data_IF_223365537020
#
_entry.id   IF_223365537020
#
_cell.length_a   1.000
_cell.length_b   1.000
_cell.length_c   1.000
_cell.angle_alpha   90.00
_cell.angle_beta   90.00
_cell.angle_gamma   90.00
#
_symmetry.space_group_name_H-M   'P 1'
#
loop_
_entity.id
_entity.type
_entity.pdbx_description
1 polymer ?
#
# COMPACT_ATOMS: atom_id res chain seq x y z
N UNK A 1 0.92 7.88 11.85
CA UNK A 1 1.43 6.97 12.99
C UNK A 1 0.79 5.38 12.35
N UNK A 2 -0.34 5.48 12.31
CA UNK A 2 -1.15 4.22 11.90
C UNK A 2 -0.74 3.71 10.61
N UNK A 3 -0.82 4.33 9.66
CA UNK A 3 -0.16 3.80 8.36
C UNK A 3 0.97 2.90 8.61
N UNK A 4 2.02 3.40 9.28
CA UNK A 4 3.47 2.67 9.68
C UNK A 4 3.25 1.72 10.45
N UNK A 5 2.20 1.51 11.35
CA UNK A 5 1.46 -0.07 12.17
C UNK A 5 1.20 -0.94 10.90
N UNK A 6 0.19 -0.04 10.47
CA UNK A 6 -0.13 -1.12 9.46
C UNK A 6 0.70 -1.63 8.06
N UNK A 7 1.56 -1.24 7.93
CA UNK A 7 2.78 -1.58 6.98
C UNK A 7 3.43 -2.57 7.30
N UNK A 8 3.75 -2.70 8.50
CA UNK A 8 4.17 -3.41 9.41
C UNK A 8 3.69 -4.52 10.25
N UNK A 9 2.59 -4.48 10.01
CA UNK A 9 2.07 -5.60 11.02
C UNK A 9 1.77 -6.91 10.04
N UNK A 10 2.43 -6.93 9.17
CA UNK A 10 2.49 -8.25 8.27
C UNK A 10 3.71 -9.03 8.12
N UNK A 11 4.82 -7.92 9.36
CA UNK A 11 6.18 -8.58 8.96
C UNK A 11 6.54 -9.49 10.37
N UNK A 12 7.88 -10.64 10.21
CA UNK A 12 7.82 -11.65 11.17
C UNK A 12 8.60 -10.20 13.12
N UNK A 13 7.78 -11.13 14.01
CA UNK A 13 7.70 -10.50 15.06
C UNK A 13 8.87 -9.61 15.70
N UNK A 14 10.32 -10.12 15.27
CA UNK A 14 11.16 -9.63 16.05
C UNK A 14 11.51 -8.63 14.56
N UNK A 15 11.07 -8.29 13.45
CA UNK A 15 11.56 -7.31 12.77
C UNK A 15 10.17 -6.39 12.88
N UNK A 16 8.96 -6.86 13.22
CA UNK A 16 7.94 -5.24 13.70
C UNK A 16 8.16 -4.79 14.61
N UNK A 17 8.58 -5.83 15.83
CA UNK A 17 8.87 -5.04 17.37
C UNK A 17 10.11 -3.53 16.58
N UNK A 18 11.24 -4.57 16.31
CA UNK A 18 12.11 -3.36 16.05
C UNK A 18 11.79 -2.01 15.17
N UNK A 19 11.03 -2.42 14.67
CA UNK A 19 10.19 -1.02 13.38
C UNK A 19 9.12 -0.26 14.44
N UNK A 20 8.78 -1.21 15.55
CA UNK A 20 7.56 -0.44 16.40
C UNK A 20 8.48 0.73 17.09
N UNK A 21 9.51 -0.18 17.28
CA UNK A 21 10.63 0.77 18.83
C UNK A 21 11.49 2.12 18.34
N UNK A 22 10.97 2.49 17.09
CA UNK A 22 11.22 3.74 16.20
C UNK A 22 10.45 4.56 16.87
N UNK A 23 10.97 5.92 17.20
CA UNK A 23 10.29 7.02 17.54
C UNK A 23 9.02 7.28 16.68
N UNK A 24 7.89 8.05 17.04
CA UNK A 24 6.54 8.09 16.95
C UNK A 24 6.60 9.22 15.67
N UNK A 25 7.33 10.35 16.17
CA UNK A 25 7.24 11.34 15.06
C UNK A 25 8.78 10.86 13.54
N UNK A 26 9.24 9.92 14.21
CA UNK A 26 10.18 9.61 12.51
C UNK A 26 9.10 8.46 11.43
N UNK A 27 8.57 7.75 12.33
CA UNK A 27 7.22 6.75 12.12
C UNK A 27 6.04 7.33 10.77
N UNK A 28 6.18 8.63 11.39
CA UNK A 28 5.20 9.75 10.73
C UNK A 28 5.34 10.57 9.23
N UNK A 29 7.26 10.29 9.37
CA UNK A 29 8.01 10.65 8.10
C UNK A 29 8.42 9.67 7.04
N UNK A 30 8.46 8.81 7.41
CA UNK A 30 8.68 7.52 7.06
C UNK A 30 7.67 7.21 5.41
N UNK A 31 7.80 7.23 4.12
CA UNK A 31 7.46 7.12 2.90
C UNK A 31 7.77 5.38 2.51
N UNK A 32 8.75 4.85 2.90
CA UNK A 32 9.33 3.46 2.19
C UNK A 32 10.12 2.78 3.49
N UNK A 33 10.51 1.27 3.34
CA UNK A 33 11.25 0.76 4.42
C UNK A 33 11.79 -0.71 3.51
N UNK A 34 12.99 -0.54 3.45
CA UNK A 34 13.67 -1.62 2.44
C UNK A 34 14.31 -2.34 3.07
N UNK A 35 13.96 -3.85 2.97
CA UNK A 35 14.91 -4.65 3.23
C UNK A 35 15.94 -5.44 1.71
N UNK A 36 16.97 -5.30 1.81
CA UNK A 36 18.00 -5.71 0.92
C UNK A 36 18.88 -6.94 1.64
N UNK A 37 19.40 -8.02 0.57
CA UNK A 37 20.08 -8.98 1.29
C UNK A 37 21.27 -8.58 1.50
N UNK A 38 21.72 -9.06 2.78
CA UNK A 38 23.10 -8.83 3.58
C UNK A 38 23.34 -7.53 3.39
N UNK A 39 22.10 -6.57 3.52
CA UNK A 39 22.42 -5.11 3.87
C UNK A 39 21.84 -4.82 5.00
N UNK A 40 21.62 -3.70 5.71
CA UNK A 40 20.79 -2.81 6.69
C UNK A 40 19.52 -2.64 5.83
N UNK A 41 18.42 -2.63 6.85
CA UNK A 41 17.31 -1.64 6.96
C UNK A 41 17.14 -0.14 6.98
N UNK A 42 17.08 -0.18 5.69
CA UNK A 42 16.69 1.50 5.38
C UNK A 42 15.47 2.14 5.32
N UNK A 43 15.06 3.08 6.28
CA UNK A 43 13.65 3.84 6.01
C UNK A 43 13.88 4.94 4.88
N UNK A 44 13.06 5.30 4.15
CA UNK A 44 13.32 6.25 2.88
C UNK A 44 12.14 7.50 3.20
N UNK A 45 12.58 8.77 3.81
CA UNK A 45 11.99 9.91 3.54
C UNK A 45 11.91 10.90 3.08
N UNK A 46 10.66 12.25 3.26
CA UNK A 46 11.48 13.54 2.71
C UNK A 46 12.58 14.00 2.24
N UNK A 47 13.17 13.45 3.79
CA UNK A 47 14.80 14.55 4.23
C UNK A 47 15.65 13.46 3.98
N UNK A 48 15.15 12.25 3.58
CA UNK A 48 16.59 11.32 3.31
C UNK A 48 16.61 10.06 3.45
N UNK A 49 17.59 9.21 3.16
CA UNK A 49 17.57 7.47 3.59
C UNK A 49 18.45 7.79 5.40
N UNK A 50 17.57 6.87 5.94
CA UNK A 50 18.00 6.64 7.25
C UNK A 50 18.41 4.97 7.21
N UNK A 51 19.01 4.24 8.38
CA UNK A 51 19.36 3.38 8.76
C UNK A 51 18.48 3.16 10.19
N UNK A 52 18.67 1.86 10.36
CA UNK A 52 17.33 1.13 11.84
C UNK A 52 18.46 0.24 11.87
N UNK A 53 18.50 0.80 13.75
CA UNK A 53 19.88 0.19 14.24
C UNK A 53 18.45 -1.23 14.93
N UNK A 54 19.68 -2.58 15.50
CA UNK A 54 18.95 -3.77 16.26
C UNK A 54 17.95 -2.76 16.97
N UNK A 55 17.71 -1.87 17.56
CA UNK A 55 17.39 -1.59 19.08
C UNK A 55 16.09 -0.36 18.17
N UNK A 56 15.65 -0.38 17.58
CA UNK A 56 15.00 0.29 16.85
C UNK A 56 15.48 2.05 17.00
N UNK A 57 16.33 1.91 17.31
CA UNK A 57 17.16 3.68 17.00
C UNK A 57 17.17 4.09 15.52
N UNK A 58 17.25 5.25 15.06
CA UNK A 58 17.47 5.43 13.64
C UNK A 58 18.78 6.86 13.64
N UNK A 59 19.45 6.10 12.11
CA UNK A 59 20.99 7.02 12.06
C UNK A 59 20.90 7.36 10.87
N UNK A 60 21.74 8.01 10.48
CA UNK A 60 22.67 8.20 9.25
C UNK A 60 24.08 7.47 8.87
N UNK A 61 24.26 7.34 10.14
CA UNK A 61 25.67 6.72 10.46
C UNK A 61 25.66 5.14 10.25
N UNK A 62 27.05 4.66 8.94
CA UNK A 62 26.78 3.55 8.25
C UNK A 62 27.75 2.39 9.69
N UNK A 63 27.47 1.43 10.48
CA UNK A 63 28.07 0.74 11.62
C UNK A 63 27.67 -0.36 11.83
N UNK A 64 28.07 -1.35 13.14
CA UNK A 64 27.61 -2.43 13.39
C UNK A 64 26.26 -3.16 14.50
N UNK A 65 25.84 -1.30 14.50
CA UNK A 65 24.85 -2.04 15.12
C UNK A 65 23.59 -1.94 14.27
N UNK A 66 23.21 -1.80 13.14
CA UNK A 66 22.09 -1.56 12.21
C UNK A 66 21.57 -2.93 12.00
N UNK A 67 20.67 -3.27 11.98
CA UNK A 67 19.93 -3.65 11.33
C UNK A 67 20.29 -4.90 10.48
N UNK A 68 21.14 -5.67 10.36
CA UNK A 68 20.85 -6.33 8.93
C UNK A 68 20.37 -7.79 8.41
N UNK A 69 19.72 -7.38 7.49
CA UNK A 69 18.75 -8.84 6.89
C UNK A 69 19.60 -9.75 5.82
N UNK A 70 19.79 -11.24 6.52
CA UNK A 70 20.27 -12.24 5.49
C UNK A 70 19.54 -12.01 4.55
N UNK A 71 19.48 -13.71 3.87
CA UNK A 71 18.79 -14.39 3.27
C UNK A 71 17.99 -14.99 3.41
N UNK A 72 17.80 -15.80 4.44
CA UNK A 72 16.84 -16.57 5.52
C UNK A 72 15.71 -15.28 5.57
N UNK A 73 16.01 -14.45 6.54
CA UNK A 73 15.46 -13.50 7.01
C UNK A 73 14.50 -12.59 5.92
N UNK A 74 15.41 -12.52 4.64
CA UNK A 74 14.20 -11.93 3.81
C UNK A 74 13.17 -13.08 3.02
N UNK A 75 13.60 -14.46 2.85
CA UNK A 75 12.71 -14.99 2.73
C UNK A 75 11.31 -15.26 3.44
N UNK A 76 11.85 -15.01 4.97
CA UNK A 76 10.94 -15.34 6.34
C UNK A 76 10.22 -13.91 5.99
N UNK A 77 10.41 -12.88 5.55
CA UNK A 77 9.80 -11.42 5.32
C UNK A 77 8.49 -11.70 4.20
N UNK A 78 9.25 -12.42 2.91
CA UNK A 78 8.00 -12.48 1.81
C UNK A 78 7.28 -13.51 2.57
N UNK A 79 7.24 -14.56 2.96
CA UNK A 79 6.27 -15.87 3.74
C UNK A 79 5.45 -14.72 4.39
N UNK A 80 5.64 -13.88 5.65
CA UNK A 80 4.86 -13.36 6.30
C UNK A 80 3.99 -12.15 5.48
N UNK A 81 5.03 -11.59 4.39
CA UNK A 81 4.08 -10.52 3.47
C UNK A 81 2.92 -11.44 2.96
N UNK A 82 3.35 -12.37 2.42
CA UNK A 82 2.25 -13.48 1.24
C UNK A 82 1.19 -13.79 2.40
N UNK A 83 1.71 -14.00 3.69
CA UNK A 83 0.34 -14.45 4.31
C UNK A 83 0.48 -15.60 5.16
N UNK A 84 1.45 -16.26 4.52
CA UNK A 84 1.86 -18.01 5.05
C UNK A 84 1.58 -18.20 3.83
N UNK A 85 1.38 -18.09 2.93
CA UNK A 85 0.64 -18.53 1.24
C UNK A 85 1.33 -18.22 0.05
N UNK A 86 2.72 -18.36 0.01
CA UNK A 86 3.41 -17.82 -1.62
C UNK A 86 2.54 -18.50 -2.78
N UNK A 87 1.98 -19.69 -2.45
CA UNK A 87 1.31 -20.05 -3.86
C UNK A 87 -0.31 -19.05 -4.13
N UNK A 88 -1.06 -18.85 -3.02
CA UNK A 88 -2.26 -18.10 -3.19
C UNK A 88 -1.75 -16.08 -4.07
N UNK A 89 -0.59 -15.99 -3.82
CA UNK A 89 0.07 -14.79 -4.32
C UNK A 89 0.97 -14.91 -5.34
N UNK A 90 0.99 -16.05 -5.91
CA UNK A 90 1.85 -16.33 -7.49
C UNK A 90 1.72 -15.15 -8.27
N UNK A 91 0.76 -15.04 -8.60
CA UNK A 91 0.53 -14.21 -9.46
C UNK A 91 0.99 -12.45 -9.45
N UNK A 92 0.58 -12.10 -8.24
CA UNK A 92 1.40 -10.81 -7.66
C UNK A 92 2.78 -10.63 -7.68
N UNK A 93 3.28 -12.20 -7.28
CA UNK A 93 4.67 -12.02 -6.89
C UNK A 93 5.52 -12.00 -8.11
N UNK A 94 4.93 -12.74 -9.40
CA UNK A 94 4.88 -12.71 -11.01
C UNK A 94 5.04 -10.77 -11.42
N UNK A 95 4.10 -10.49 -10.72
CA UNK A 95 4.30 -9.19 -11.29
C UNK A 95 5.11 -8.16 -10.54
N UNK A 96 5.46 -8.68 -9.53
CA UNK A 96 7.22 -8.19 -8.70
C UNK A 96 6.31 -7.65 -7.30
N UNK A 97 4.86 -7.46 -6.92
CA UNK A 97 4.38 -6.86 -6.04
C UNK A 97 3.20 -7.40 -4.95
N UNK A 98 3.33 -7.57 -3.74
CA UNK A 98 2.46 -8.09 -3.04
C UNK A 98 1.50 -6.80 -2.25
N UNK A 99 0.00 -6.90 -2.02
CA UNK A 99 -0.63 -5.86 -1.45
C UNK A 99 -0.70 -5.90 0.17
N UNK A 100 -0.26 -4.78 0.79
CA UNK A 100 -1.00 -4.93 2.12
C UNK A 100 -1.94 -4.20 2.18
N UNK A 101 -2.18 -4.40 3.80
CA UNK A 101 -3.00 -3.45 4.51
C UNK A 101 -3.42 -2.08 4.09
N UNK A 102 -4.50 -1.07 4.07
CA UNK A 102 -4.49 -0.07 3.87
C UNK A 102 -3.78 0.49 2.89
N UNK A 103 -3.55 0.04 1.16
CA UNK A 103 -3.28 0.47 0.46
C UNK A 103 -1.64 0.63 0.38
N UNK A 104 -1.73 -0.17 1.57
CA UNK A 104 0.35 -0.21 1.61
C UNK A 104 0.43 -1.21 0.44
N UNK A 105 1.99 -0.92 -0.11
CA UNK A 105 2.37 -2.15 -1.56
C UNK A 105 3.22 -2.61 -0.98
N UNK A 106 4.06 -4.31 -0.66
CA UNK A 106 5.38 -4.22 -0.88
C UNK A 106 6.08 -5.04 -2.35
N UNK A 107 6.91 -4.00 -2.84
CA UNK A 107 7.61 -4.43 -4.30
C UNK A 107 8.57 -5.41 -4.16
N UNK A 108 8.56 -6.88 -4.88
CA UNK A 108 9.52 -7.51 -4.45
C UNK A 108 10.38 -7.85 -5.85
N UNK A 109 11.49 -8.11 -5.05
CA UNK A 109 12.65 -8.20 -6.16
C UNK A 109 13.35 -9.54 -5.59
N UNK A 110 13.81 -9.89 -6.86
CA UNK A 110 14.92 -11.31 -7.04
C UNK A 110 14.73 -11.97 -8.34
N UNK A 111 14.96 -13.27 -8.51
CA UNK A 111 15.66 -13.80 -10.17
C UNK A 111 14.05 -14.27 -10.06
N UNK A 112 13.89 -14.07 -11.41
CA UNK A 112 12.69 -14.58 -12.29
C UNK A 112 12.49 -16.20 -12.62
N UNK A 113 11.57 -17.10 -12.25
CA UNK A 113 11.43 -17.84 -12.37
C UNK A 113 10.54 -18.08 -14.06
N UNK A 114 11.36 -18.34 -15.66
CA UNK A 114 10.24 -17.80 -16.63
C UNK A 114 10.30 -19.78 -17.02
N UNK A 115 8.45 -19.55 -17.84
CA UNK A 115 7.77 -20.69 -18.11
C UNK A 115 6.87 -20.12 -19.31
N UNK A 116 6.84 -20.96 -20.30
CA UNK A 116 6.21 -20.35 -21.31
C UNK A 116 6.80 -18.93 -22.41
N UNK A 117 7.63 -18.79 -21.98
CA UNK A 117 7.92 -17.21 -22.17
C UNK A 117 7.56 -15.83 -21.37
N UNK A 118 6.89 -16.05 -20.22
CA UNK A 118 6.63 -15.41 -19.23
C UNK A 118 6.97 -15.75 -17.68
N UNK A 119 6.84 -14.54 -16.77
CA UNK A 119 6.90 -14.84 -15.53
C UNK A 119 6.15 -15.74 -14.79
N UNK A 120 6.74 -16.46 -14.65
CA UNK A 120 6.28 -17.66 -13.62
C UNK A 120 6.17 -17.35 -12.10
N UNK A 121 7.58 -16.66 -11.84
CA UNK A 121 7.20 -16.62 -10.21
C UNK A 121 8.54 -15.66 -10.41
N UNK A 122 9.32 -15.58 -8.84
CA UNK A 122 10.22 -14.90 -8.25
C UNK A 122 10.85 -16.08 -7.67
N UNK A 123 12.38 -16.58 -7.54
CA UNK A 123 12.73 -17.06 -6.53
C UNK A 123 13.80 -16.42 -6.59
N UNK A 124 14.67 -16.31 -4.87
CA UNK A 124 16.05 -16.36 -4.48
C UNK A 124 15.81 -14.52 -4.24
N UNK A 125 15.11 -14.18 -3.84
CA UNK A 125 14.40 -12.72 -3.03
C UNK A 125 15.51 -11.85 -2.44
N UNK A 126 16.01 -10.45 -3.45
CA UNK A 126 17.34 -10.11 -2.98
C UNK A 126 16.76 -8.73 -2.68
N UNK A 127 15.68 -8.37 -2.31
CA UNK A 127 14.67 -7.61 -1.69
C UNK A 127 13.22 -6.88 -1.88
N UNK A 128 13.09 -6.60 -0.75
CA UNK A 128 11.57 -5.79 -0.63
C UNK A 128 11.25 -4.73 -0.11
N UNK A 129 10.37 -4.21 -0.71
CA UNK A 129 10.46 -2.28 -0.68
C UNK A 129 8.95 -2.14 -0.26
N UNK A 130 8.48 -1.77 1.22
CA UNK A 130 7.14 -1.81 1.50
C UNK A 130 6.75 -0.05 1.26
N UNK A 131 6.22 -0.09 0.63
CA UNK A 131 5.67 1.84 0.35
C UNK A 131 4.48 2.07 1.25
N UNK A 132 4.39 2.73 2.24
CA UNK A 132 3.42 3.31 3.07
C UNK A 132 2.60 4.26 2.70
N UNK A 133 1.12 3.78 2.43
CA UNK A 133 0.54 4.70 1.71
C UNK A 133 -0.27 5.50 2.66
N UNK A 134 -0.58 6.82 2.81
CA UNK A 134 -1.17 7.80 3.63
C UNK A 134 -2.77 8.03 3.33
N UNK A 135 -3.77 8.70 3.83
CA UNK A 135 -4.88 8.71 3.45
C UNK A 135 -4.55 9.86 4.24
N UNK A 136 -5.11 11.09 3.30
CA UNK A 136 -5.24 12.05 3.19
C UNK A 136 -7.05 12.99 3.12
N UNK A 137 -7.99 12.82 4.46
CA UNK A 137 -8.64 13.16 4.24
C UNK A 137 -8.78 14.92 4.48
N UNK A 138 -10.28 15.08 3.63
CA UNK A 138 -10.46 16.22 3.03
C UNK A 138 -9.59 16.80 2.29
N UNK A 139 -8.87 16.44 1.66
CA UNK A 139 -8.42 16.63 0.84
C UNK A 139 -9.07 17.11 -0.66
N UNK A 140 -10.57 16.35 -1.07
CA UNK A 140 -11.50 16.74 -1.59
C UNK A 140 -12.34 17.72 -1.49
N UNK A 141 -12.00 18.70 -0.43
CA UNK A 141 -13.26 19.31 -0.40
C UNK A 141 -13.36 20.59 -1.17
N UNK A 142 -12.17 21.08 -1.65
CA UNK A 142 -12.41 22.54 -2.22
C UNK A 142 -12.44 22.17 -4.22
N UNK A 143 -12.47 20.39 -4.57
CA UNK A 143 -12.84 19.94 -5.65
C UNK A 143 -14.90 19.93 -5.67
N UNK A 144 -14.92 19.65 -4.51
CA UNK A 144 -16.27 19.52 -3.64
C UNK A 144 -16.94 21.01 -3.77
N UNK A 145 -16.66 21.66 -3.24
CA UNK A 145 -17.26 22.86 -3.57
C UNK A 145 -17.03 23.23 -5.42
N UNK A 146 -16.21 23.62 -5.50
CA UNK A 146 -16.10 23.92 -7.61
C UNK A 146 -17.02 23.31 -8.17
N UNK A 147 -17.72 21.45 -8.41
CA UNK A 147 -18.24 20.90 -8.50
C UNK A 147 -19.79 21.21 -8.13
N UNK A 148 -20.25 21.01 -7.31
CA UNK A 148 -21.35 21.80 -6.10
C UNK A 148 -21.81 20.08 -5.61
N UNK A 149 -22.60 20.26 -5.26
CA UNK A 149 -23.35 19.16 -4.69
C UNK A 149 -23.86 18.27 -5.58
N UNK A 150 -24.51 18.55 -6.36
CA UNK A 150 -24.87 17.70 -7.56
C UNK A 150 -23.72 17.42 -8.18
N UNK A 151 -23.87 16.28 -8.32
CA UNK A 151 -22.26 15.56 -9.18
C UNK A 151 -22.39 15.35 -10.31
N UNK A 152 -21.99 16.02 -11.51
CA UNK A 152 -21.77 16.33 -12.85
C UNK A 152 -20.57 15.22 -13.08
N UNK A 153 -20.39 14.69 -14.42
CA UNK A 153 -19.64 13.92 -14.52
C UNK A 153 -17.81 14.60 -14.66
N UNK A 154 -17.09 14.25 -14.04
CA UNK A 154 -15.55 14.81 -14.52
C UNK A 154 -14.53 14.01 -14.57
N UNK A 155 -13.89 14.42 -15.41
CA UNK A 155 -12.36 13.56 -15.62
C UNK A 155 -11.35 14.17 -14.34
N UNK A 156 -10.61 12.97 -13.53
CA UNK A 156 -9.39 14.06 -12.95
C UNK A 156 -8.14 13.65 -13.97
N UNK A 157 -7.26 13.99 -14.49
CA UNK A 157 -5.92 14.32 -14.98
C UNK A 157 -4.91 14.88 -13.99
N UNK A 158 -3.55 13.96 -14.34
CA UNK A 158 -2.46 14.43 -13.60
C UNK A 158 -1.33 13.10 -13.73
N UNK A 159 -0.50 13.49 -13.57
CA UNK A 159 1.02 13.14 -13.93
C UNK A 159 0.83 11.71 -13.10
N UNK A 160 1.62 10.63 -12.73
CA UNK A 160 1.89 9.81 -12.13
C UNK A 160 2.11 10.68 -10.43
N UNK A 161 1.79 9.84 -9.50
CA UNK A 161 2.41 10.43 -7.82
C UNK A 161 1.68 11.86 -7.80
N UNK A 162 0.72 12.41 -8.70
CA UNK A 162 0.02 13.91 -8.47
C UNK A 162 -0.92 13.57 -7.58
N UNK A 163 -1.64 12.36 -7.22
CA UNK A 163 -2.55 12.11 -5.40
C UNK A 163 -3.59 12.32 -6.37
N UNK A 164 -3.90 11.22 -7.34
CA UNK A 164 -5.48 11.26 -8.51
C UNK A 164 -6.34 10.19 -7.39
N UNK A 165 -5.57 8.97 -7.08
CA UNK A 165 -6.19 7.84 -6.29
C UNK A 165 -6.66 8.93 -5.11
N UNK A 166 -5.69 9.37 -4.94
CA UNK A 166 -6.06 10.10 -3.09
C UNK A 166 -6.85 11.21 -2.89
N UNK A 167 -7.01 11.66 -3.94
CA UNK A 167 -8.60 12.48 -4.03
C UNK A 167 -9.73 11.73 -4.34
N UNK A 168 -9.57 10.96 -5.53
CA UNK A 168 -10.75 10.42 -5.49
C UNK A 168 -11.32 9.21 -4.46
N UNK A 169 -10.32 8.96 -3.56
CA UNK A 169 -10.90 7.76 -2.04
C UNK A 169 -11.42 8.62 -1.92
N UNK A 170 -11.11 10.21 -1.11
CA UNK A 170 -11.60 11.23 -0.26
C UNK A 170 -12.78 11.73 -1.23
N UNK A 171 -13.22 11.71 -2.47
CA UNK A 171 -14.42 12.32 -2.63
C UNK A 171 -15.11 10.89 -2.45
N UNK A 172 -15.05 9.96 -2.75
CA UNK A 172 -16.30 8.48 -2.31
C UNK A 172 -16.20 8.57 -0.61
N UNK A 173 -15.29 8.46 0.49
CA UNK A 173 -15.39 8.91 1.39
C UNK A 173 -16.40 9.93 1.85
N UNK A 174 -16.24 11.14 0.96
CA UNK A 174 -17.24 12.27 1.44
C UNK A 174 -18.88 12.28 1.12
N UNK A 175 -18.78 11.66 -0.15
CA UNK A 175 -20.09 11.53 -0.85
C UNK A 175 -20.87 10.36 0.10
N UNK A 176 -20.02 9.56 0.61
CA UNK A 176 -20.72 7.98 1.05
C UNK A 176 -20.49 7.93 2.47
N UNK A 177 -19.77 8.67 2.87
CA UNK A 177 -19.75 9.00 4.12
C UNK A 177 -20.85 9.24 5.30
N UNK A 178 -20.56 8.77 6.74
CA UNK A 178 -21.47 8.68 7.84
C UNK A 178 -21.65 10.78 8.32
N UNK A 179 -21.14 11.11 7.55
CA UNK A 179 -21.25 12.63 8.20
C UNK A 179 -21.50 13.44 7.22
N UNK A 180 -21.79 12.97 6.01
CA UNK A 180 -22.78 13.58 5.25
C UNK A 180 -24.11 13.51 5.28
N UNK A 181 -24.81 14.93 5.28
CA UNK A 181 -25.78 15.16 5.43
C UNK A 181 -27.41 14.51 4.77
N UNK A 182 -26.86 13.97 3.36
CA UNK A 182 -27.56 13.27 2.81
C UNK A 182 -26.10 11.97 2.40
N UNK A 183 -26.12 11.50 2.88
CA UNK A 183 -24.94 10.29 1.86
C UNK A 183 -25.74 9.34 0.83
N UNK A 184 -24.92 9.21 -0.39
CA UNK A 184 -25.06 9.48 -1.62
C UNK A 184 -24.48 7.59 -1.82
N UNK A 185 -24.97 6.59 -2.39
CA UNK A 185 -24.46 5.08 -2.63
C UNK A 185 -23.77 5.76 -3.79
N UNK A 186 -22.51 5.20 -3.57
CA UNK A 186 -21.35 5.25 -4.57
C UNK A 186 -21.02 3.98 -4.75
N UNK A 187 -20.40 3.69 -6.12
CA UNK A 187 -20.10 2.13 -6.72
C UNK A 187 -18.35 2.49 -7.05
N UNK A 188 -17.58 1.95 -6.29
CA UNK A 188 -16.30 2.17 -7.29
C UNK A 188 -16.33 0.93 -8.17
N UNK A 189 -15.31 0.96 -9.28
CA UNK A 189 -15.40 0.07 -10.42
C UNK A 189 -13.46 -0.09 -10.54
N UNK A 190 -12.73 -0.41 -9.49
CA UNK A 190 -11.31 -0.57 -9.24
C UNK A 190 -10.60 -1.73 -9.73
N UNK A 191 -10.36 -1.45 -10.86
CA UNK A 191 -9.71 -2.51 -11.68
C UNK A 191 -8.32 -3.05 -11.22
N UNK A 192 -7.44 -2.17 -10.85
CA UNK A 192 -6.15 -2.08 -10.15
C UNK A 192 -5.99 -2.92 -8.63
N UNK A 193 -7.52 -2.87 -8.14
CA UNK A 193 -7.39 -2.59 -6.66
C UNK A 193 -6.58 -1.70 -6.24
N UNK A 194 -6.67 -0.11 -6.92
CA UNK A 194 -5.88 0.75 -6.26
C UNK A 194 -6.34 1.78 -5.25
N UNK A 195 -7.81 1.69 -5.36
CA UNK A 195 -8.57 2.81 -4.72
C UNK A 195 -9.47 2.23 -3.34
N UNK A 196 -9.69 0.90 -3.57
CA UNK A 196 -10.46 0.77 -2.21
C UNK A 196 -9.56 -0.32 -1.56
N UNK A 197 -8.27 -0.88 -2.36
CA UNK A 197 -7.60 -1.75 -1.66
C UNK A 197 -8.05 -3.32 -0.92
N UNK A 198 -9.64 -3.29 -1.65
CA UNK A 198 -9.99 -4.18 -0.33
C UNK A 198 -9.91 -6.07 -0.96
N UNK A 199 -9.52 -6.19 -1.99
CA UNK A 199 -9.17 -7.64 -2.54
C UNK A 199 -8.16 -8.45 -1.69
N UNK A 200 -7.24 -8.15 -0.55
CA UNK A 200 -6.65 -8.55 -0.17
C UNK A 200 -6.90 -8.14 1.37
N UNK A 201 -7.62 -8.67 1.73
CA UNK A 201 -8.44 -8.57 3.60
C UNK A 201 -8.28 -7.24 4.32
N UNK A 202 -7.78 -5.87 3.74
CA UNK A 202 -7.74 -4.69 4.23
C UNK A 202 -7.76 -3.52 3.64
N UNK A 203 -8.89 -3.14 3.60
CA UNK A 203 -9.55 -1.83 2.82
C UNK A 203 -9.48 -0.77 3.25
N UNK A 204 -9.02 0.16 1.92
CA UNK A 204 -8.67 1.87 2.50
C UNK A 204 -10.60 2.56 2.90
N UNK A 205 -10.79 3.06 4.18
CA UNK A 205 -12.26 4.00 4.00
C UNK A 205 -12.46 4.55 2.76
N UNK A 206 -13.12 4.40 2.55
CA UNK A 206 -14.13 4.85 0.97
C UNK A 206 -15.45 5.31 1.69
N UNK A 207 -15.99 5.19 2.75
CA UNK A 207 -17.37 5.76 2.78
C UNK A 207 -18.12 4.55 3.33
N UNK A 208 -18.90 4.68 3.96
CA UNK A 208 -19.61 2.87 4.72
C UNK A 208 -20.66 2.97 3.51
N UNK A 209 -21.49 3.81 2.62
CA UNK A 209 -22.09 3.35 1.60
C UNK A 209 -21.62 3.38 0.23
N UNK A 210 -20.38 3.13 0.71
CA UNK A 210 -19.83 2.58 -1.18
C UNK A 210 -19.36 0.57 -1.30
N UNK A 211 -20.13 0.24 -2.66
CA UNK A 211 -19.97 -0.41 -3.02
C UNK A 211 -18.35 -0.20 -3.89
N UNK A 212 -17.76 -1.74 -3.40
CA UNK A 212 -16.60 -1.71 -4.43
C UNK A 212 -16.52 -3.20 -5.27
N UNK A 213 -16.28 -2.55 -6.80
CA UNK A 213 -16.00 -3.80 -7.89
C UNK A 213 -14.73 -4.01 -7.93
N UNK A 214 -13.99 -4.94 -7.27
CA UNK A 214 -12.21 -4.83 -7.37
C UNK A 214 -11.91 -6.07 -8.51
N UNK A 215 -11.26 -5.42 -9.06
CA UNK A 215 -10.05 -6.57 -9.98
C UNK A 215 -11.28 -6.46 -11.40
N UNK A 216 -12.60 -6.01 -11.47
CA UNK A 216 -13.49 -6.22 -12.93
C UNK A 216 -12.62 -5.05 -14.02
N UNK A 217 -13.00 -5.84 -15.52
CA UNK A 217 -12.24 -5.03 -16.21
C UNK A 217 -13.77 -3.93 -16.39
N UNK A 218 -13.17 -2.57 -16.39
CA UNK A 218 -13.76 -1.28 -16.61
C UNK A 218 -15.36 -1.61 -16.74
N UNK A 219 -15.12 -1.74 -17.99
CA UNK A 219 -16.64 -2.08 -18.91
C UNK A 219 -17.83 -2.89 -18.25
N UNK A 220 -17.18 -3.72 -18.31
CA UNK A 220 -18.07 -5.10 -17.01
C UNK A 220 -18.59 -4.13 -15.58
N UNK A 221 -17.38 -4.11 -14.65
CA UNK A 221 -17.73 -3.19 -13.67
C UNK A 221 -18.60 -2.03 -13.51
N UNK A 222 -18.87 -0.74 -14.72
CA UNK A 222 -19.63 0.17 -14.91
C UNK A 222 -20.86 -0.77 -15.33
N UNK A 223 -20.83 -1.64 -16.22
CA UNK A 223 -22.17 -2.04 -16.21
C UNK A 223 -22.58 -2.84 -15.16
N UNK A 224 -21.98 -3.35 -14.44
CA UNK A 224 -22.61 -3.83 -12.84
C UNK A 224 -23.61 -2.74 -12.17
N UNK A 225 -22.22 -1.77 -12.01
CA UNK A 225 -22.18 -0.29 -11.44
C UNK A 225 -24.22 0.21 -11.62
N UNK A 226 -24.29 0.27 -12.77
CA UNK A 226 -25.51 0.74 -13.20
C UNK A 226 -27.37 0.13 -12.98
N UNK A 227 -26.55 -1.23 -12.53
CA UNK A 227 -27.62 -2.04 -12.09
C UNK A 227 -27.87 -2.39 -11.01
N UNK A 228 -26.82 -2.01 -9.65
CA UNK A 228 -27.14 -1.90 -8.43
C UNK A 228 -27.30 -0.82 -7.65
#
# INVERSE_FOLDING_TARGET
MKDFLNAVSLLPKDVENMLCAINNDFKCKVNEIRFRSNKPVTLNTKEGVFYCTKNGRVTVNYNDDLYFVDNKKLQEIVFFLSRRSIHTYQDMLAKGYLPLKNGCKAGIAGSAVIKDGAVYSISSFSGVNIRISRDFIGCSKDLIKAVGEKCTSFLIIGQPLSGKTTLLRDLCRTYAGENSFEPQKVVIVDERDEIASKSFGGGVDVGVHTDVLSLFPKEVGIDIALRT
#
